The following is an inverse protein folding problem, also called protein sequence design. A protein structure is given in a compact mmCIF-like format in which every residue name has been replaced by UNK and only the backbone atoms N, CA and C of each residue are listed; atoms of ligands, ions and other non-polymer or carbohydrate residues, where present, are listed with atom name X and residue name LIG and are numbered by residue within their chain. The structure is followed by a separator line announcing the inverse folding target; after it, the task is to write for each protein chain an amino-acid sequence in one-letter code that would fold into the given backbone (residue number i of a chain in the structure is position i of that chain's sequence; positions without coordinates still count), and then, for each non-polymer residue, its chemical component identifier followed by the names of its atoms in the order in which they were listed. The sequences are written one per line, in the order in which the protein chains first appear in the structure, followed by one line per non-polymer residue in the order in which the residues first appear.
data_IF_144506551816
#
_entry.id   IF_144506551816
#
_cell.length_a   1.000
_cell.length_b   1.000
_cell.length_c   1.000
_cell.angle_alpha   90.00
_cell.angle_beta   90.00
_cell.angle_gamma   90.00
#
_symmetry.space_group_name_H-M   'P 1'
#
loop_
_entity.id
_entity.type
_entity.pdbx_description
1 polymer ?
#
# COMPACT_ATOMS: atom_id res chain seq x y z
N UNK A 1 -7.89 -10.64 38.73
CA UNK A 1 -6.96 -11.39 37.26
C UNK A 1 -7.28 -10.67 36.13
N UNK A 2 -6.03 -10.07 35.70
CA UNK A 2 -5.51 -9.47 34.13
C UNK A 2 -6.11 -10.74 33.60
N UNK A 3 -7.14 -10.67 32.82
CA UNK A 3 -7.23 -11.51 31.37
C UNK A 3 -5.64 -11.78 30.81
N UNK A 4 -5.38 -12.66 30.16
CA UNK A 4 -3.93 -12.81 29.45
C UNK A 4 -3.91 -11.96 28.45
N UNK A 5 -3.62 -11.04 28.14
CA UNK A 5 -2.96 -10.48 27.51
C UNK A 5 -3.25 -11.53 25.90
N UNK A 6 -4.42 -11.19 25.24
CA UNK A 6 -4.15 -11.78 23.39
C UNK A 6 -3.04 -11.56 22.71
N UNK A 7 -2.38 -12.64 22.73
CA UNK A 7 -1.12 -12.45 21.69
C UNK A 7 -1.67 -12.32 20.57
N UNK A 8 -1.64 -10.85 20.32
CA UNK A 8 -1.79 -10.43 18.91
C UNK A 8 -0.72 -10.08 18.31
N UNK A 9 -0.72 -10.91 17.18
CA UNK A 9 0.52 -10.75 16.51
C UNK A 9 0.72 -8.93 15.43
N UNK A 10 1.70 -8.85 16.07
CA UNK A 10 2.02 -7.09 15.71
C UNK A 10 3.30 -6.60 15.21
N UNK A 11 3.49 -6.14 14.33
CA UNK A 11 4.29 -5.20 13.88
C UNK A 11 4.64 -4.11 14.55
N UNK A 12 4.38 -3.33 14.60
CA UNK A 12 4.76 -2.26 15.31
C UNK A 12 4.77 -2.68 17.00
N UNK A 13 4.69 -3.05 17.60
CA UNK A 13 4.37 -3.37 19.06
C UNK A 13 3.78 -2.12 19.78
N UNK A 14 3.67 -2.21 21.25
CA UNK A 14 2.96 -1.10 21.70
C UNK A 14 3.46 0.14 21.88
N UNK A 15 4.69 -0.16 21.60
CA UNK A 15 5.77 1.60 22.12
C UNK A 15 5.43 2.05 20.17
N UNK A 16 5.96 1.75 19.40
CA UNK A 16 5.69 2.24 18.35
C UNK A 16 4.70 2.62 17.68
N UNK A 17 3.61 1.67 18.22
CA UNK A 17 2.38 2.18 17.97
C UNK A 17 1.88 3.24 18.16
N UNK A 18 2.24 3.77 19.72
CA UNK A 18 1.86 4.46 20.56
C UNK A 18 2.11 6.05 19.85
N UNK A 19 3.63 6.09 19.86
CA UNK A 19 4.55 6.76 19.23
C UNK A 19 3.76 7.61 18.01
N UNK A 20 3.65 6.71 17.11
CA UNK A 20 3.28 6.90 15.77
C UNK A 20 1.98 7.64 15.87
N UNK A 21 1.30 7.27 16.69
CA UNK A 21 -0.93 7.75 16.89
C UNK A 21 -0.44 9.07 17.57
N UNK A 22 0.66 9.27 18.78
CA UNK A 22 0.38 10.71 19.17
C UNK A 22 1.08 11.29 18.28
N UNK A 23 2.26 11.42 17.56
CA UNK A 23 2.77 11.75 16.37
C UNK A 23 2.05 12.48 15.29
N UNK A 24 1.12 11.44 14.73
CA UNK A 24 0.10 11.86 14.06
C UNK A 24 -1.02 12.80 14.09
N UNK A 25 -1.48 12.80 15.60
CA UNK A 25 -2.47 13.50 16.52
C UNK A 25 -2.14 14.94 16.34
N UNK A 26 -0.71 15.00 16.62
CA UNK A 26 0.15 16.42 16.64
C UNK A 26 0.48 17.07 15.28
N UNK A 27 0.03 16.74 14.23
CA UNK A 27 0.05 16.41 12.98
C UNK A 27 -0.55 17.67 12.27
N UNK A 28 0.26 18.98 11.89
CA UNK A 28 -0.52 19.72 11.40
C UNK A 28 -0.39 19.88 9.59
N UNK A 29 0.54 19.13 9.10
CA UNK A 29 0.99 18.78 8.03
C UNK A 29 -0.38 18.18 7.09
N UNK A 30 -0.16 19.00 5.66
CA UNK A 30 -1.36 18.82 4.75
C UNK A 30 -1.47 17.48 4.47
N UNK A 31 -0.37 16.41 4.32
CA UNK A 31 0.02 14.87 4.13
C UNK A 31 0.91 14.30 5.15
N UNK A 32 0.32 13.28 5.33
CA UNK A 32 1.09 12.45 6.90
C UNK A 32 0.94 11.22 6.20
N UNK A 33 2.29 11.02 6.05
CA UNK A 33 3.16 9.75 5.31
C UNK A 33 3.62 8.87 6.03
N UNK A 34 2.99 7.61 5.76
CA UNK A 34 3.81 6.01 6.61
C UNK A 34 4.93 5.55 5.18
N UNK A 35 6.07 6.01 5.33
CA UNK A 35 7.06 5.13 4.68
C UNK A 35 7.81 4.09 5.71
N UNK A 36 7.51 2.81 5.12
CA UNK A 36 7.01 1.45 5.91
C UNK A 36 7.90 0.28 5.35
N UNK A 37 7.90 -1.08 5.32
CA UNK A 37 9.02 -1.61 4.46
C UNK A 37 7.82 -2.69 3.67
N UNK A 38 6.44 -3.33 4.24
CA UNK A 38 6.14 -4.46 4.04
C UNK A 38 4.24 -3.89 3.96
N UNK A 39 3.61 -4.49 2.89
CA UNK A 39 2.27 -3.93 2.05
C UNK A 39 1.55 -4.52 3.00
N UNK A 40 0.40 -3.15 3.05
CA UNK A 40 -0.84 -2.98 3.66
C UNK A 40 -1.66 -3.46 3.17
N UNK A 41 -2.32 -2.91 2.01
CA UNK A 41 -3.12 -3.73 0.86
C UNK A 41 -3.66 -4.85 1.21
N UNK A 42 -4.49 -5.48 1.47
CA UNK A 42 -5.49 -6.79 1.63
C UNK A 42 -5.28 -7.12 0.60
N UNK A 43 -4.71 -7.94 -0.14
CA UNK A 43 -4.91 -8.54 -1.31
C UNK A 43 -5.25 -10.52 -1.65
N UNK A 44 -5.98 -11.12 -1.70
CA UNK A 44 -5.99 -12.32 -1.83
C UNK A 44 -5.68 -12.26 -3.22
N UNK A 45 -4.68 -13.47 -3.16
CA UNK A 45 -3.44 -13.86 -3.77
C UNK A 45 -3.81 -15.69 -3.73
N UNK A 46 -4.91 -16.43 -4.18
CA UNK A 46 -5.90 -17.36 -4.22
C UNK A 46 -6.72 -16.50 -5.62
N UNK A 47 -7.04 -17.62 -6.12
CA UNK A 47 -8.17 -17.90 -7.61
C UNK A 47 -9.25 -18.60 -6.70
N UNK A 48 -10.66 -18.15 -6.87
CA UNK A 48 -12.06 -18.40 -6.40
C UNK A 48 -12.37 -18.39 -4.78
N UNK A 49 -12.96 -19.25 -4.41
CA UNK A 49 -13.16 -19.43 -2.91
C UNK A 49 -12.91 -19.56 -1.70
N UNK A 50 -11.29 -19.98 -2.03
CA UNK A 50 -10.53 -20.11 -0.88
C UNK A 50 -9.35 -19.36 -0.88
N UNK A 51 -9.51 -18.14 0.14
CA UNK A 51 -9.09 -17.17 0.46
C UNK A 51 -7.64 -17.23 1.19
N UNK A 52 -6.38 -16.31 0.32
CA UNK A 52 -4.92 -16.79 0.76
C UNK A 52 -4.37 -15.48 0.65
N UNK A 53 -3.27 -15.15 1.77
CA UNK A 53 -2.97 -13.30 2.32
C UNK A 53 -1.78 -14.13 2.53
N UNK A 54 -0.45 -13.09 1.86
CA UNK A 54 0.72 -13.36 2.48
C UNK A 54 1.34 -13.24 3.86
N UNK A 55 1.32 -14.37 4.40
CA UNK A 55 2.17 -13.98 5.87
C UNK A 55 3.22 -13.17 6.18
N UNK A 56 3.95 -12.71 5.16
CA UNK A 56 5.03 -11.76 5.44
C UNK A 56 4.92 -10.48 5.14
N UNK A 57 3.20 -10.10 4.93
CA UNK A 57 2.72 -8.19 5.23
C UNK A 57 1.74 -8.36 6.30
N UNK A 58 1.49 -6.86 6.08
CA UNK A 58 0.98 -6.45 7.39
C UNK A 58 -0.71 -7.67 7.64
N UNK A 59 -1.14 -8.13 6.45
CA UNK A 59 -2.12 -9.55 6.17
C UNK A 59 -1.76 -10.40 7.73
N UNK A 60 -0.74 -10.66 7.82
CA UNK A 60 -0.15 -11.70 8.99
C UNK A 60 -0.57 -10.62 10.53
N UNK A 61 -0.49 -9.30 10.68
CA UNK A 61 -1.26 -8.78 11.46
C UNK A 61 -2.62 -8.04 11.05
N UNK A 62 -3.25 -8.59 10.82
CA UNK A 62 -4.46 -8.40 10.15
C UNK A 62 -5.56 -7.84 11.45
N UNK A 63 -5.24 -7.57 12.71
CA UNK A 63 -6.04 -7.23 13.75
C UNK A 63 -5.34 -5.39 13.47
N UNK A 64 -4.03 -5.11 14.27
CA UNK A 64 -2.82 -4.60 14.26
C UNK A 64 -3.61 -3.61 13.13
N UNK A 65 -3.01 -3.80 11.68
CA UNK A 65 -3.86 -3.30 10.23
C UNK A 65 -4.66 -2.91 10.33
N UNK A 66 -5.73 -3.22 10.43
CA UNK A 66 -7.06 -2.67 11.07
C UNK A 66 -7.52 -1.36 11.78
N UNK A 67 -6.79 -2.03 13.44
CA UNK A 67 -6.57 -0.71 13.90
C UNK A 67 -6.02 0.38 13.88
N UNK A 68 -4.83 0.23 12.93
CA UNK A 68 -4.29 1.55 12.38
C UNK A 68 -5.13 2.23 11.73
N UNK A 69 -5.78 1.99 10.74
CA UNK A 69 -6.10 2.44 9.73
C UNK A 69 -7.11 2.81 10.08
N UNK A 70 -8.35 2.19 10.69
CA UNK A 70 -9.26 2.40 12.09
C UNK A 70 -9.16 3.93 12.52
N UNK A 71 -7.97 4.03 13.18
CA UNK A 71 -7.48 5.23 13.82
C UNK A 71 -7.26 5.87 12.98
N UNK A 72 -6.68 5.60 11.83
CA UNK A 72 -6.61 7.15 10.99
C UNK A 72 -8.03 7.49 10.46
N UNK A 73 -8.95 6.97 10.32
CA UNK A 73 -10.13 7.21 10.18
C UNK A 73 -10.78 7.82 11.21
N UNK A 74 -11.17 7.34 12.43
CA UNK A 74 -11.76 7.82 13.47
C UNK A 74 -11.49 9.15 14.21
N UNK A 75 -9.89 9.07 14.00
CA UNK A 75 -9.21 10.52 14.29
C UNK A 75 -8.76 11.58 13.13
N UNK A 76 -9.61 11.19 11.94
CA UNK A 76 -9.68 12.45 10.83
C UNK A 76 -8.26 12.69 10.30
N UNK A 77 -7.31 11.63 10.27
CA UNK A 77 -5.98 11.91 10.26
C UNK A 77 -5.89 12.56 8.71
N UNK A 78 -5.13 13.79 8.08
CA UNK A 78 -5.29 14.46 7.29
C UNK A 78 -4.40 14.03 6.22
N UNK A 79 -5.08 13.41 4.95
CA UNK A 79 -4.31 12.52 3.73
C UNK A 79 -3.56 11.42 3.91
N UNK A 80 -3.49 10.40 4.64
CA UNK A 80 -2.79 10.06 5.10
C UNK A 80 -2.41 9.05 3.34
N UNK A 81 -0.71 8.64 3.05
CA UNK A 81 -0.21 8.43 2.51
C UNK A 81 0.88 7.07 2.71
N UNK A 82 0.57 5.98 2.40
CA UNK A 82 1.28 4.69 2.44
C UNK A 82 2.66 4.03 2.05
N UNK A 83 3.54 4.58 1.57
CA UNK A 83 4.91 4.06 1.12
C UNK A 83 5.56 3.20 1.26
N UNK A 84 5.63 1.70 0.64
CA UNK A 84 5.89 0.48 0.50
C UNK A 84 6.79 -0.15 -0.47
N UNK A 85 7.58 -1.24 0.07
CA UNK A 85 8.64 -2.09 -0.85
C UNK A 85 8.31 -3.44 -0.87
N UNK A 86 9.58 -3.82 -0.32
CA UNK A 86 9.55 -5.49 0.12
C UNK A 86 9.30 -6.65 -1.11
N UNK A 87 7.59 -6.31 -1.79
CA UNK A 87 7.20 -7.40 -2.51
C UNK A 87 7.68 -7.60 -3.90
N UNK A 88 8.75 -6.96 -4.73
CA UNK A 88 8.95 -6.96 -6.04
C UNK A 88 8.27 -6.45 -6.95
N UNK A 89 7.05 -5.81 -6.99
CA UNK A 89 6.53 -5.71 -7.55
C UNK A 89 5.41 -4.21 -7.17
N UNK A 90 5.20 -3.92 -8.19
CA UNK A 90 4.52 -2.29 -8.07
C UNK A 90 2.58 -2.70 -7.60
N UNK A 91 2.64 -1.79 -6.79
CA UNK A 91 1.03 -1.86 -7.00
C UNK A 91 0.59 -0.55 -6.18
N UNK A 92 -0.90 -0.02 -6.25
CA UNK A 92 -1.45 1.21 -6.08
C UNK A 92 -2.94 0.73 -5.24
N UNK A 93 -2.82 0.92 -4.25
CA UNK A 93 -3.62 0.50 -3.22
C UNK A 93 -4.79 1.27 -2.49
N UNK A 94 -6.09 1.18 -2.69
CA UNK A 94 -6.90 2.12 -1.91
C UNK A 94 -7.60 1.65 -0.56
N UNK A 95 -7.05 1.90 0.75
CA UNK A 95 -6.97 0.94 1.85
C UNK A 95 -8.65 1.42 2.41
N UNK A 96 -8.74 0.76 2.83
CA UNK A 96 -9.99 0.28 3.62
C UNK A 96 -9.50 -0.06 5.38
N UNK A 97 -10.65 0.54 6.38
CA UNK A 97 -10.31 -0.53 7.36
C UNK A 97 -10.61 -1.74 7.18
N UNK A 98 -11.06 -2.60 6.79
CA UNK A 98 -11.40 -3.91 6.13
C UNK A 98 -11.40 -4.11 4.56
N UNK A 99 -10.22 -4.41 3.79
CA UNK A 99 -10.37 -3.99 2.68
C UNK A 99 -11.14 -4.95 1.54
N UNK A 100 -11.67 -5.99 2.64
CA UNK A 100 -12.61 -7.07 1.87
C UNK A 100 -13.92 -6.42 1.92
N UNK A 101 -14.03 -5.24 2.43
CA UNK A 101 -15.53 -4.54 2.36
C UNK A 101 -15.40 -3.54 1.29
N UNK A 102 -15.62 -3.80 0.26
CA UNK A 102 -15.28 -2.97 -0.98
C UNK A 102 -16.31 -1.53 -0.72
N UNK A 103 -17.71 -1.55 -0.77
CA UNK A 103 -18.35 -0.71 -0.19
C UNK A 103 -18.38 0.14 1.25
N UNK A 104 -17.31 0.18 1.87
CA UNK A 104 -16.85 0.61 2.97
C UNK A 104 -15.66 2.11 2.67
N UNK A 105 -15.91 3.17 2.91
CA UNK A 105 -14.71 4.49 2.32
C UNK A 105 -13.36 3.91 2.61
N UNK A 106 -13.09 4.72 1.63
CA UNK A 106 -11.46 4.48 1.57
C UNK A 106 -10.69 5.58 2.57
N UNK A 107 -10.21 5.38 3.42
CA UNK A 107 -9.03 5.80 4.54
C UNK A 107 -8.23 6.29 4.22
N UNK A 108 -6.87 5.52 3.33
CA UNK A 108 -5.82 6.10 2.71
C UNK A 108 -5.66 5.45 1.79
N UNK A 109 -3.99 5.86 1.09
CA UNK A 109 -4.42 5.38 -0.06
C UNK A 109 -2.53 4.72 -0.40
N UNK A 110 -2.08 3.26 -0.69
CA UNK A 110 -0.69 3.29 -0.30
C UNK A 110 -0.12 2.89 -2.44
N UNK A 111 1.05 3.25 -2.16
CA UNK A 111 2.03 3.12 -3.23
C UNK A 111 3.17 2.14 -2.85
N UNK A 112 3.14 0.97 -3.38
CA UNK A 112 3.79 0.02 -3.15
C UNK A 112 4.66 0.08 -4.51
N UNK A 113 6.40 -0.01 -4.18
CA UNK A 113 7.58 0.08 -5.21
C UNK A 113 7.56 -1.02 -5.73
N UNK A 114 7.99 -1.78 -6.92
CA UNK A 114 8.42 -2.68 -7.15
C UNK A 114 10.09 -2.57 -6.64
N UNK A 115 11.03 -3.71 -6.67
CA UNK A 115 12.38 -3.68 -6.34
C UNK A 115 13.24 -2.69 -7.42
N UNK A 116 14.46 -2.27 -7.24
CA UNK A 116 15.52 -2.09 -8.17
C UNK A 116 15.90 -3.16 -9.48
N UNK A 117 16.44 -4.45 -8.75
CA UNK A 117 16.73 -5.52 -9.58
C UNK A 117 16.50 -6.43 -8.96
N UNK A 118 16.15 -6.54 -7.88
CA UNK A 118 15.25 -7.99 -6.98
C UNK A 118 14.54 -8.71 -7.95
N UNK A 119 15.15 -10.37 -8.56
CA UNK A 119 13.64 -11.48 -9.40
C UNK A 119 14.47 -10.39 -10.96
N UNK A 120 14.89 -9.72 -11.15
CA UNK A 120 15.57 -9.28 -12.78
C UNK A 120 14.63 -8.91 -13.15
N UNK A 121 14.27 -8.87 -15.05
CA UNK A 121 13.73 -7.99 -15.44
C UNK A 121 12.59 -7.95 -15.07
N UNK A 122 11.81 -9.04 -14.78
CA UNK A 122 10.17 -9.61 -14.39
C UNK A 122 9.15 -8.74 -15.66
N UNK A 123 8.09 -9.48 -15.71
CA UNK A 123 7.18 -9.47 -16.85
C UNK A 123 6.27 -8.25 -16.17
N UNK A 124 5.80 -7.57 -17.14
CA UNK A 124 5.10 -6.50 -17.06
C UNK A 124 3.67 -6.75 -16.24
N UNK A 125 3.24 -8.09 -16.67
CA UNK A 125 1.76 -8.55 -15.99
C UNK A 125 2.24 -9.92 -15.85
N UNK A 126 0.92 -10.27 -14.44
CA UNK A 126 0.97 -11.77 -14.33
C UNK A 126 0.06 -12.57 -14.88
N UNK A 127 0.34 -13.80 -15.23
CA UNK A 127 -1.51 -14.55 -15.25
C UNK A 127 -1.84 -14.69 -14.52
N UNK A 128 -3.30 -14.78 -14.71
CA UNK A 128 -4.27 -14.73 -13.57
C UNK A 128 -4.93 -12.35 -12.89
N UNK A 129 -3.86 -12.36 -13.93
CA UNK A 129 -4.01 -10.75 -13.13
C UNK A 129 -5.72 -10.32 -13.21
N UNK A 130 -6.39 -10.37 -14.41
CA UNK A 130 -7.85 -9.99 -14.57
C UNK A 130 -8.53 -10.25 -12.86
N UNK A 131 -8.00 -11.29 -13.10
CA UNK A 131 -8.73 -12.28 -11.64
C UNK A 131 -8.60 -12.22 -10.25
N UNK A 132 -7.52 -11.19 -10.06
CA UNK A 132 -6.85 -11.00 -9.15
C UNK A 132 -7.42 -9.77 -8.73
N UNK A 133 -7.44 -9.06 -9.84
CA UNK A 133 -8.11 -7.62 -9.81
C UNK A 133 -9.86 -7.47 -9.17
N UNK A 134 -10.07 -8.61 -10.00
CA UNK A 134 -11.79 -8.43 -9.52
C UNK A 134 -12.26 -9.06 -8.26
N UNK A 135 -11.38 -9.67 -8.11
CA UNK A 135 -11.64 -10.64 -6.64
C UNK A 135 -10.82 -9.41 -5.44
N UNK A 136 -9.96 -8.41 -6.06
CA UNK A 136 -9.63 -7.03 -4.97
C UNK A 136 -9.39 -5.91 -5.22
N UNK A 137 -11.01 -5.60 -5.28
CA UNK A 137 -11.53 -3.79 -5.57
C UNK A 137 -10.12 -3.00 -4.96
N UNK A 138 -9.96 -3.04 -4.24
CA UNK A 138 -8.88 -2.14 -3.00
C UNK A 138 -7.76 -1.35 -4.42
N UNK A 139 -7.08 -3.06 -5.31
CA UNK A 139 -5.52 -2.83 -6.16
C UNK A 139 -6.46 -1.88 -7.17
N UNK A 140 -5.71 -1.11 -7.52
CA UNK A 140 -5.98 0.06 -8.75
C UNK A 140 -4.54 0.09 -9.82
N UNK A 141 -3.63 -0.43 -9.68
CA UNK A 141 -2.53 -1.33 -10.42
C UNK A 141 -2.04 -2.33 -9.89
N UNK A 142 -0.99 -3.06 -10.77
CA UNK A 142 -0.03 -3.64 -10.29
C UNK A 142 0.78 -4.25 -11.84
N UNK A 143 2.06 -4.65 -11.24
CA UNK A 143 2.86 -4.44 -12.58
C UNK A 143 4.02 -5.07 -12.29
N UNK A 144 4.66 -6.05 -12.50
CA UNK A 144 6.11 -6.71 -12.51
C UNK A 144 7.37 -6.26 -13.05
N UNK A 145 7.46 -5.65 -13.80
CA UNK A 145 8.68 -4.76 -13.85
C UNK A 145 9.40 -4.45 -12.48
N UNK A 146 10.73 -4.33 -12.78
CA UNK A 146 11.79 -3.37 -12.01
C UNK A 146 11.22 -1.95 -11.85
N UNK A 147 11.42 -1.70 -11.24
CA UNK A 147 11.04 0.39 -11.19
C UNK A 147 11.30 1.03 -9.77
N UNK A 148 10.90 1.73 -9.51
CA UNK A 148 10.88 2.76 -8.87
C UNK A 148 10.14 3.77 -8.72
N UNK A 149 8.96 4.60 -7.36
CA UNK A 149 7.99 4.81 -7.61
C UNK A 149 8.32 7.19 -7.46
N UNK A 150 8.22 7.81 -8.38
CA UNK A 150 8.21 9.33 -7.53
C UNK A 150 7.64 10.01 -7.66
N UNK A 151 7.14 10.49 -6.60
CA UNK A 151 5.91 11.41 -6.06
C UNK A 151 6.50 12.99 -6.03
N UNK A 152 5.47 13.16 -6.66
CA UNK A 152 5.29 14.87 -6.52
C UNK A 152 4.36 15.40 -5.81
N UNK A 153 4.38 16.34 -4.65
CA UNK A 153 3.82 16.29 -3.78
C UNK A 153 3.50 18.53 -3.38
N UNK A 154 2.24 18.52 -3.80
CA UNK A 154 1.59 19.79 -3.57
C UNK A 154 0.36 19.61 -2.37
N UNK A 155 0.03 21.18 -2.32
CA UNK A 155 -0.65 21.34 -1.00
C UNK A 155 -2.39 20.62 -1.41
N UNK A 156 -2.58 20.88 -2.48
CA UNK A 156 -3.86 20.35 -2.99
C UNK A 156 -4.05 18.91 -3.75
N UNK A 157 -2.75 18.24 -3.84
CA UNK A 157 -2.52 16.91 -4.80
C UNK A 157 -1.16 16.10 -4.32
N UNK A 158 -1.38 15.19 -4.54
CA UNK A 158 -0.16 14.06 -4.63
C UNK A 158 0.03 13.56 -5.94
N UNK A 159 0.75 13.39 -6.32
CA UNK A 159 1.15 12.32 -7.58
C UNK A 159 2.34 11.36 -7.57
N UNK A 160 2.27 10.14 -7.84
CA UNK A 160 2.59 9.06 -8.14
C UNK A 160 2.69 8.27 -9.20
N UNK A 161 4.16 8.05 -10.10
CA UNK A 161 4.68 8.05 -10.98
C UNK A 161 5.28 6.91 -10.71
N UNK A 162 5.06 5.80 -11.67
CA UNK A 162 5.74 4.45 -11.84
C UNK A 162 6.39 4.50 -12.61
N UNK A 163 8.10 4.30 -12.23
CA UNK A 163 9.03 4.34 -13.16
C UNK A 163 9.69 3.26 -13.38
N UNK A 164 9.37 2.40 -14.63
CA UNK A 164 9.69 0.94 -14.47
C UNK A 164 11.17 1.18 -15.43
N UNK A 165 11.97 -0.04 -15.24
CA UNK A 165 13.07 -0.17 -16.30
C UNK A 165 13.06 -1.58 -16.69
N UNK A 166 13.08 -1.68 -18.34
CA UNK A 166 13.39 -2.62 -19.32
C UNK A 166 14.45 -3.41 -18.95
N UNK A 167 15.34 -3.02 -18.28
CA UNK A 167 16.33 -3.81 -18.52
C UNK A 167 17.24 -3.62 -17.46
N UNK A 168 17.70 -5.27 -16.42
CA UNK A 168 18.27 -4.48 -15.20
C UNK A 168 19.49 -5.45 -15.00
N UNK A 169 19.46 -6.67 -16.08
CA UNK A 169 20.90 -7.71 -15.86
C UNK A 169 22.18 -6.82 -16.91
N UNK A 170 21.78 -5.80 -17.26
CA UNK A 170 23.05 -5.05 -18.15
C UNK A 170 22.72 -3.48 -18.09
N UNK A 171 23.80 -2.76 -18.24
CA UNK A 171 23.57 -1.57 -17.91
C UNK A 171 23.13 -1.12 -19.35
N UNK A 172 22.26 0.23 -19.09
CA UNK A 172 21.50 0.93 -20.14
C UNK A 172 20.16 0.80 -20.16
N UNK A 173 19.36 -0.03 -19.10
CA UNK A 173 18.09 -0.15 -19.19
C UNK A 173 17.05 1.38 -19.35
N UNK A 174 16.76 1.52 -20.30
CA UNK A 174 15.38 2.37 -20.24
C UNK A 174 15.01 2.91 -18.94
N UNK A 175 14.42 3.89 -18.55
CA UNK A 175 13.90 4.13 -18.19
C UNK A 175 12.05 4.83 -18.45
N UNK A 176 10.86 4.34 -18.03
CA UNK A 176 10.15 5.04 -18.46
C UNK A 176 8.58 5.06 -17.48
N UNK A 177 7.39 5.60 -17.91
CA UNK A 177 6.06 5.87 -17.23
C UNK A 177 5.50 4.49 -17.02
N UNK A 178 5.26 3.49 -16.25
CA UNK A 178 4.30 2.39 -16.76
C UNK A 178 2.82 3.30 -16.21
N UNK A 179 2.72 4.19 -14.94
CA UNK A 179 1.25 4.91 -15.01
C UNK A 179 1.31 5.22 -13.94
N UNK A 180 0.68 6.48 -13.77
CA UNK A 180 0.45 7.76 -13.10
C UNK A 180 -0.64 7.72 -12.51
N UNK A 181 -0.61 7.71 -11.14
CA UNK A 181 -1.51 8.15 -10.33
C UNK A 181 -1.96 9.83 -9.24
N UNK A 182 -3.04 10.35 -9.69
CA UNK A 182 -3.27 11.12 -8.07
C UNK A 182 -4.15 11.28 -7.07
N UNK A 183 -3.75 11.51 -5.66
CA UNK A 183 -4.97 11.33 -4.81
C UNK A 183 -4.89 13.23 -4.83
N UNK A 184 -5.65 13.46 -4.28
CA UNK A 184 -6.78 15.10 -4.67
C UNK A 184 -6.59 15.07 -2.48
N UNK A 185 -6.56 16.35 -2.51
CA UNK A 185 -6.62 16.43 -1.03
C UNK A 185 -8.00 16.33 -0.21
N UNK A 186 -8.48 15.44 0.66
CA UNK A 186 -9.28 15.46 1.20
C UNK A 186 -9.81 13.92 0.36
N UNK A 187 -9.30 13.93 -0.43
CA UNK A 187 -9.87 12.65 -1.00
C UNK A 187 -8.76 11.45 -1.29
N UNK A 188 -9.14 10.59 -0.43
CA UNK A 188 -8.13 9.10 -0.29
C UNK A 188 -8.40 8.37 -1.55
N UNK A 189 -9.09 8.35 -2.74
CA UNK A 189 -9.17 7.69 -3.87
C UNK A 189 -8.34 7.97 -4.81
N UNK A 190 -8.18 6.97 -5.30
CA UNK A 190 -6.64 6.57 -6.39
C UNK A 190 -7.66 7.19 -8.03
N UNK A 191 -6.70 8.59 -8.58
CA UNK A 191 -6.97 8.81 -9.93
C UNK A 191 -6.35 8.47 -10.82
N UNK A 192 -6.17 7.59 -12.33
CA UNK A 192 -5.17 7.66 -13.10
C UNK A 192 -5.69 8.47 -13.87
N UNK A 193 -4.10 8.87 -14.33
CA UNK A 193 -3.83 9.84 -14.96
C UNK A 193 -2.99 9.26 -16.88
#
# INVERSE_FOLDING_TARGET
PRLPMEVSISLLGGKQAGWLKARLLQSTAQWNVLAQQVMMGMVDIAAGAEKRYSMDQWCSATFERMKLVEFLADRKIPNPIVLTGDIHSNWANELRVDDRKADTPVVATEFVGSSISSSGNGPKQVKGLDALLAENPCVKFHDRQRAYVTCTVAPDKWQSDYRVIEEVLKPGGKVSTAASFIVESGNPAIKRT
#
